data_IF_066385385599
#
_entry.id   IF_066385385599
#
_cell.length_a   1.000
_cell.length_b   1.000
_cell.length_c   1.000
_cell.angle_alpha   90.00
_cell.angle_beta   90.00
_cell.angle_gamma   90.00
#
_symmetry.space_group_name_H-M   'P 1'
#
loop_
_entity.id
_entity.type
_entity.pdbx_description
1 polymer ?
#
# COMPACT_ATOMS: atom_id res chain seq x y z
N UNK A 1 3.35 5.32 9.83
CA UNK A 1 3.41 5.92 8.45
C UNK A 1 1.85 6.56 8.30
N UNK A 2 1.32 7.68 8.23
CA UNK A 2 0.13 8.76 8.02
C UNK A 2 -0.03 8.15 6.23
N UNK A 3 -1.51 8.46 5.80
CA UNK A 3 -1.84 8.33 4.63
C UNK A 3 -1.45 9.27 3.97
N UNK A 4 -1.19 10.53 4.45
CA UNK A 4 -0.63 11.90 3.57
C UNK A 4 0.71 11.64 3.34
N UNK A 5 1.64 10.57 3.65
CA UNK A 5 3.12 10.29 2.94
C UNK A 5 2.98 9.17 2.07
N UNK A 6 2.23 8.65 2.12
CA UNK A 6 2.38 7.57 0.64
C UNK A 6 1.64 7.93 -0.22
N UNK A 7 0.79 8.91 -0.39
CA UNK A 7 -0.02 9.74 -1.49
C UNK A 7 0.98 10.99 -1.68
N UNK A 8 1.84 11.54 -1.01
CA UNK A 8 3.12 12.23 -1.71
C UNK A 8 3.89 11.30 -2.22
N UNK A 9 4.09 10.60 -1.59
CA UNK A 9 5.37 9.88 -2.26
C UNK A 9 5.16 9.39 -3.97
N UNK A 10 3.34 9.08 -4.10
CA UNK A 10 3.13 8.59 -5.60
C UNK A 10 3.14 9.34 -6.13
N UNK A 11 2.81 10.58 -5.80
CA UNK A 11 2.75 11.64 -6.56
C UNK A 11 4.28 12.53 -7.19
N UNK A 12 5.13 12.03 -6.29
CA UNK A 12 6.72 12.59 -6.60
C UNK A 12 7.28 11.44 -7.64
N UNK A 13 6.42 10.15 -7.98
CA UNK A 13 7.04 9.11 -8.62
C UNK A 13 7.20 10.00 -10.11
N UNK A 14 8.60 9.44 -11.04
CA UNK A 14 8.59 9.70 -11.92
C UNK A 14 8.04 8.96 -12.96
N UNK A 15 7.76 9.32 -14.72
CA UNK A 15 7.13 8.53 -15.21
C UNK A 15 7.71 6.67 -15.35
N UNK A 16 8.78 6.72 -15.51
CA UNK A 16 9.96 5.45 -15.22
C UNK A 16 9.67 5.10 -14.16
N UNK A 17 9.64 5.63 -13.13
CA UNK A 17 9.45 4.54 -11.31
C UNK A 17 8.00 4.72 -11.17
N UNK A 18 6.92 5.29 -11.64
CA UNK A 18 5.46 4.60 -11.89
C UNK A 18 5.60 3.29 -13.04
N UNK A 19 6.16 3.32 -13.65
CA UNK A 19 6.37 2.11 -14.67
C UNK A 19 6.97 1.18 -13.84
N UNK A 20 7.80 1.45 -13.17
CA UNK A 20 8.36 0.16 -12.87
C UNK A 20 7.72 -0.81 -11.23
N UNK A 21 7.21 0.60 -10.73
CA UNK A 21 5.67 0.27 -9.58
C UNK A 21 4.63 -1.23 -10.52
N UNK A 22 4.39 -0.66 -11.32
CA UNK A 22 3.68 -1.24 -12.57
C UNK A 22 3.71 -2.57 -12.55
N UNK A 23 5.36 -2.35 -13.26
CA UNK A 23 5.74 -3.81 -13.66
C UNK A 23 6.20 -5.05 -12.40
N UNK A 24 6.47 -4.14 -11.15
CA UNK A 24 6.61 -5.30 -10.14
C UNK A 24 5.06 -5.68 -9.38
N UNK A 25 4.10 -5.40 -10.17
CA UNK A 25 2.45 -5.91 -9.42
C UNK A 25 2.16 -5.01 -9.02
N UNK A 26 2.69 -3.75 -8.68
CA UNK A 26 1.68 -2.82 -7.69
C UNK A 26 1.38 -1.79 -8.52
N UNK A 27 0.81 -2.07 -9.32
CA UNK A 27 0.17 -0.81 -10.14
C UNK A 27 -1.23 -0.52 -9.66
N UNK A 28 -1.48 -0.94 -8.55
CA UNK A 28 -3.03 -0.67 -7.78
C UNK A 28 -2.82 0.35 -7.01
N UNK A 29 -1.58 0.28 -6.11
CA UNK A 29 -0.94 1.15 -5.14
C UNK A 29 -0.84 2.76 -5.94
N UNK A 30 -0.98 2.71 -7.22
CA UNK A 30 -0.25 3.83 -8.00
C UNK A 30 -2.06 4.68 -8.74
N UNK A 31 -2.85 4.16 -8.27
CA UNK A 31 -4.61 4.53 -8.50
C UNK A 31 -5.07 4.78 -7.29
N UNK A 32 -4.34 4.34 -5.85
CA UNK A 32 -5.08 4.76 -5.15
C UNK A 32 -5.09 6.60 -4.58
N UNK A 33 -6.19 6.97 -5.15
CA UNK A 33 -6.56 8.56 -4.83
C UNK A 33 -6.80 8.94 -3.08
N UNK A 34 -5.56 8.82 -2.16
CA UNK A 34 -5.62 9.27 -1.40
C UNK A 34 -6.00 10.56 -0.75
N UNK A 35 -6.06 11.61 -1.54
CA UNK A 35 -6.15 12.88 -1.18
C UNK A 35 -7.66 12.99 -0.84
N UNK A 36 -8.59 12.44 -1.02
CA UNK A 36 -9.88 12.31 -1.20
C UNK A 36 -10.77 11.34 0.15
N UNK A 37 -9.71 10.19 0.75
CA UNK A 37 -10.25 10.02 1.56
C UNK A 37 -10.77 11.25 3.30
N UNK A 38 -12.02 10.66 3.52
CA UNK A 38 -12.89 12.14 4.18
C UNK A 38 -11.80 10.57 5.81
N UNK A 39 -11.27 11.87 6.17
CA UNK A 39 -10.86 11.65 8.20
C UNK A 39 -11.57 10.54 8.21
N UNK A 40 -12.69 11.22 8.22
CA UNK A 40 -14.07 10.63 9.28
C UNK A 40 -14.55 9.17 9.20
N UNK A 41 -14.19 8.64 7.57
CA UNK A 41 -14.36 6.94 7.34
C UNK A 41 -13.20 6.41 7.45
N UNK A 42 -11.69 7.04 7.72
CA UNK A 42 -10.40 6.03 8.38
C UNK A 42 -10.77 5.85 9.78
N UNK A 43 -11.38 6.75 10.50
CA UNK A 43 -11.80 7.08 11.98
C UNK A 43 -12.94 6.01 12.41
N UNK A 44 -14.31 6.08 11.44
CA UNK A 44 -15.38 5.09 11.01
C UNK A 44 -14.91 3.57 11.29
N UNK A 45 -13.56 3.24 10.49
CA UNK A 45 -13.46 2.10 9.68
C UNK A 45 -12.72 1.51 11.27
N UNK A 46 -11.88 2.10 11.62
CA UNK A 46 -11.43 1.66 13.32
C UNK A 46 -11.98 1.15 14.12
N UNK A 47 -13.28 2.21 14.21
CA UNK A 47 -14.54 1.99 15.58
C UNK A 47 -14.80 0.41 14.94
N UNK A 48 -15.31 0.32 13.80
CA UNK A 48 -16.09 -0.84 13.53
C UNK A 48 -15.25 -2.51 12.95
N UNK A 49 -13.50 -2.13 13.15
CA UNK A 49 -12.77 -2.91 12.96
C UNK A 49 -12.62 -3.84 14.20
N UNK A 50 -12.71 -5.48 14.25
CA UNK A 50 -12.24 -6.50 14.93
C UNK A 50 -10.85 -6.90 14.61
N UNK A 51 -9.92 -6.91 15.46
CA UNK A 51 -8.72 -7.24 15.20
C UNK A 51 -9.05 -8.37 15.89
N UNK A 52 -9.45 -9.53 16.18
CA UNK A 52 -9.41 -10.79 16.58
C UNK A 52 -10.43 -11.81 15.32
N UNK A 53 -11.11 -11.25 14.84
CA UNK A 53 -11.48 -11.76 13.53
C UNK A 53 -11.07 -11.49 11.84
N UNK A 54 -10.53 -10.21 12.24
CA UNK A 54 -9.99 -9.63 11.05
C UNK A 54 -11.51 -8.77 9.89
N UNK A 55 -12.01 -8.39 10.68
CA UNK A 55 -13.36 -8.10 10.18
C UNK A 55 -14.07 -6.67 10.81
N UNK A 56 -14.40 -6.00 9.10
CA UNK A 56 -15.22 -4.74 9.46
C UNK A 56 -16.68 -5.22 9.64
N UNK A 57 -17.49 -4.82 11.35
CA UNK A 57 -18.77 -5.21 11.66
C UNK A 57 -19.55 -3.48 11.57
N UNK A 58 -20.15 -4.10 10.22
CA UNK A 58 -20.40 -2.47 10.10
C UNK A 58 -22.44 -2.38 10.44
N UNK A 59 -22.98 -1.56 10.57
CA UNK A 59 -24.24 -1.74 11.08
C UNK A 59 -25.25 -2.55 10.08
N UNK A 60 -25.09 -2.28 8.84
CA UNK A 60 -25.63 -3.34 7.70
C UNK A 60 -24.78 -4.43 7.01
N UNK A 61 -23.78 -4.51 7.97
CA UNK A 61 -23.15 -6.08 7.20
C UNK A 61 -21.38 -6.42 7.57
N UNK A 62 -21.21 -7.57 7.21
CA UNK A 62 -19.77 -7.60 7.60
C UNK A 62 -19.02 -7.64 6.42
N UNK A 63 -17.60 -7.31 6.75
CA UNK A 63 -16.76 -7.20 5.40
C UNK A 63 -15.36 -8.03 6.26
N UNK A 64 -15.17 -9.01 6.27
CA UNK A 64 -14.14 -9.88 6.15
C UNK A 64 -12.48 -9.51 5.11
N UNK A 65 -12.02 -9.29 5.87
CA UNK A 65 -10.95 -9.12 4.81
C UNK A 65 -9.72 -9.85 5.45
N UNK A 66 -9.98 -10.53 4.01
CA UNK A 66 -9.03 -11.68 3.94
C UNK A 66 -7.78 -11.38 2.67
N UNK A 67 -6.64 -12.58 2.35
CA UNK A 67 -5.51 -12.08 1.84
C UNK A 67 -5.91 -12.15 0.65
N UNK A 68 -7.14 -12.76 -0.39
CA UNK A 68 -7.58 -12.38 -1.38
C UNK A 68 -8.07 -11.37 -1.80
N UNK A 69 -8.83 -10.74 -0.65
CA UNK A 69 -9.57 -9.39 -1.25
C UNK A 69 -8.20 -8.70 -1.06
N UNK A 70 -7.39 -8.38 -0.38
CA UNK A 70 -5.97 -7.72 0.06
C UNK A 70 -5.57 -7.64 -1.49
N UNK A 71 -4.79 -9.16 -2.14
CA UNK A 71 -4.43 -9.22 -3.20
C UNK A 71 -4.85 -8.41 -4.43
N UNK A 72 -6.33 -8.81 -4.59
CA UNK A 72 -7.16 -8.60 -5.39
C UNK A 72 -7.17 -6.73 -5.80
N UNK A 73 -7.12 -6.47 -3.90
CA UNK A 73 -7.73 -4.37 -3.96
C UNK A 73 -5.88 -4.13 -4.06
N UNK A 74 -5.11 -4.25 -4.06
CA UNK A 74 -3.74 -4.13 -3.60
C UNK A 74 -2.46 -4.61 -4.86
N UNK A 75 -3.20 -5.62 -5.66
CA UNK A 75 -1.90 -6.18 -6.57
C UNK A 75 -0.50 -7.12 -5.34
N UNK A 76 -1.01 -7.25 -4.28
CA UNK A 76 0.12 -7.88 -3.38
C UNK A 76 0.25 -9.38 -3.70
N UNK A 77 0.83 -9.80 -3.93
CA UNK A 77 1.26 -11.19 -3.82
C UNK A 77 0.79 -12.19 -3.02
N UNK A 78 0.22 -13.30 -2.99
CA UNK A 78 -0.52 -14.40 -2.18
C UNK A 78 0.18 -14.53 -1.04
N UNK A 79 1.80 -14.64 -1.46
CA UNK A 79 2.44 -15.32 -0.73
C UNK A 79 3.90 -14.68 -0.86
N UNK A 80 4.37 -14.77 0.46
CA UNK A 80 6.05 -14.20 0.80
C UNK A 80 6.26 -13.35 2.28
N UNK A 81 7.64 -12.83 2.62
CA UNK A 81 7.56 -13.04 3.83
C UNK A 81 6.95 -11.66 4.64
N UNK A 82 6.62 -12.23 5.62
CA UNK A 82 6.51 -10.61 6.35
C UNK A 82 7.01 -9.53 6.49
N UNK A 83 6.65 -8.55 6.42
CA UNK A 83 7.39 -7.20 5.81
C UNK A 83 7.78 -6.80 7.30
N UNK A 84 6.90 -7.46 8.00
CA UNK A 84 7.58 -6.39 9.35
C UNK A 84 8.18 -7.10 9.85
N UNK A 85 9.29 -8.72 9.32
CA UNK A 85 9.90 -9.47 8.98
C UNK A 85 11.62 -9.15 8.21
N UNK A 86 11.03 -8.20 7.32
CA UNK A 86 12.13 -7.86 6.52
C UNK A 86 13.10 -7.36 6.68
N UNK A 87 14.26 -7.64 7.14
CA UNK A 87 15.80 -6.80 7.02
C UNK A 87 15.08 -5.42 6.46
N UNK A 88 15.90 -4.34 7.31
CA UNK A 88 15.60 -3.26 6.67
C UNK A 88 17.18 -2.95 5.92
N UNK A 89 17.20 -2.60 4.64
CA UNK A 89 18.62 -2.50 3.97
C UNK A 89 19.21 -1.47 3.73
N UNK A 90 20.04 -1.20 4.55
CA UNK A 90 21.16 -0.20 4.75
C UNK A 90 21.16 0.67 3.06
N UNK A 91 21.53 2.01 3.23
CA UNK A 91 21.82 2.48 2.29
C UNK A 91 23.27 1.69 1.44
N UNK A 92 23.32 0.95 0.08
CA UNK A 92 23.72 0.60 -0.80
C UNK A 92 24.04 -0.87 -1.29
N UNK A 93 22.38 -1.11 -0.81
CA UNK A 93 21.32 -2.23 -2.28
C UNK A 93 21.54 -1.55 -3.76
N UNK A 94 21.79 -2.68 -4.05
CA UNK A 94 21.84 -2.56 -5.43
C UNK A 94 20.58 -1.90 -6.13
N UNK A 95 19.47 -2.50 -5.70
CA UNK A 95 18.31 -2.48 -6.05
C UNK A 95 17.35 -0.85 -5.52
N UNK A 96 18.15 -0.06 -4.26
CA UNK A 96 17.65 0.86 -4.06
C UNK A 96 18.79 1.98 -4.85
N UNK A 97 20.17 1.96 -5.15
CA UNK A 97 20.83 2.45 -5.65
C UNK A 97 20.59 2.51 -7.46
N UNK A 98 19.66 1.70 -8.11
CA UNK A 98 18.79 1.66 -9.50
C UNK A 98 17.98 2.21 -9.38
N UNK A 99 16.87 2.03 -8.60
CA UNK A 99 15.53 3.17 -8.40
C UNK A 99 16.11 4.68 -8.23
N UNK A 100 17.24 5.28 -7.46
CA UNK A 100 17.56 6.42 -7.77
C UNK A 100 17.93 6.97 -8.74
N UNK A 101 18.59 5.96 -9.78
CA UNK A 101 19.08 6.90 -11.12
C UNK A 101 17.77 6.46 -11.72
N UNK A 102 16.82 6.18 -11.61
CA UNK A 102 15.15 5.71 -12.22
C UNK A 102 15.01 7.32 -11.73
N UNK A 103 15.21 8.14 -11.21
CA UNK A 103 14.63 9.33 -10.24
C UNK A 103 15.22 10.65 -11.45
N UNK A 104 16.27 10.59 -12.25
CA UNK A 104 17.12 11.50 -12.64
C UNK A 104 17.05 11.90 -14.05
N UNK A 105 15.75 11.14 -14.66
CA UNK A 105 15.52 11.46 -16.10
C UNK A 105 13.48 11.61 -15.90
#
# INVERSE_FOLDING_TARGET
MTQSMINAIVKVLSPTQKKAVYDMGFGSLLKLDMDVVPGLLNYYLLDVYDPESNRLMMENGVLEITKELVHKMMGLAMEGDDLCRMPYYETGNEILEEWKVLSIL
#
